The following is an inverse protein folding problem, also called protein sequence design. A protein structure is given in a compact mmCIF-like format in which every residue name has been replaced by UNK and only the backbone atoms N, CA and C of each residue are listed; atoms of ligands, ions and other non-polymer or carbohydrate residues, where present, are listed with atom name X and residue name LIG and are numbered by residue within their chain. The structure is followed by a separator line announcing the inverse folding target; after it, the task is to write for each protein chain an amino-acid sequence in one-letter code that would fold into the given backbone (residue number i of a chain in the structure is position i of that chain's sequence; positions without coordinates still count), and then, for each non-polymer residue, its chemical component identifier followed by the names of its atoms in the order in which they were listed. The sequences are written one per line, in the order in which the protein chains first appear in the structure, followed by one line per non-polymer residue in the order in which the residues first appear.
data_IF_130910527395
#
_entry.id   IF_130910527395
#
_cell.length_a   1.000
_cell.length_b   1.000
_cell.length_c   1.000
_cell.angle_alpha   90.00
_cell.angle_beta   90.00
_cell.angle_gamma   90.00
#
_symmetry.space_group_name_H-M   'P 1'
#
loop_
_entity.id
_entity.type
_entity.pdbx_description
1 polymer ?
#
# COMPACT_ATOMS: atom_id res chain seq x y z
N UNK A 1 10.12 -3.67 -18.43
CA UNK A 1 10.60 -4.83 -18.67
C UNK A 1 9.51 -6.14 -19.10
N UNK A 2 9.69 -6.60 -19.66
CA UNK A 2 8.73 -7.87 -20.31
C UNK A 2 8.71 -8.91 -19.33
N UNK A 3 7.14 -9.32 -19.74
CA UNK A 3 6.70 -10.36 -18.75
C UNK A 3 7.46 -11.91 -18.99
N UNK A 4 8.11 -12.22 -18.42
CA UNK A 4 9.24 -13.81 -18.17
C UNK A 4 8.59 -14.72 -18.29
N UNK A 5 8.07 -15.41 -19.45
CA UNK A 5 7.32 -16.14 -19.38
C UNK A 5 8.25 -18.06 -19.02
N UNK A 6 9.22 -17.55 -18.53
CA UNK A 6 10.39 -18.49 -17.60
C UNK A 6 10.03 -19.20 -16.76
N UNK A 7 9.46 -18.17 -15.37
CA UNK A 7 9.01 -18.58 -14.21
C UNK A 7 7.54 -18.95 -13.93
N UNK A 8 6.90 -19.45 -15.23
CA UNK A 8 5.54 -20.13 -14.67
C UNK A 8 4.49 -19.03 -15.82
N UNK A 9 3.61 -19.62 -16.55
CA UNK A 9 2.41 -19.10 -16.82
C UNK A 9 0.97 -19.68 -17.14
N UNK A 10 -0.10 -19.40 -17.15
CA UNK A 10 -1.71 -19.27 -17.32
C UNK A 10 -1.62 -19.75 -18.94
N UNK A 11 -2.09 -20.19 -19.65
CA UNK A 11 -2.65 -20.55 -20.88
C UNK A 11 -3.90 -20.81 -20.91
N UNK A 12 -4.36 -20.02 -21.81
CA UNK A 12 -6.17 -19.84 -22.03
C UNK A 12 -6.03 -20.08 -23.72
N UNK A 13 -7.51 -21.20 -23.90
CA UNK A 13 -7.46 -21.40 -24.87
C UNK A 13 -8.77 -21.14 -25.13
N UNK A 14 -9.21 -20.56 -26.46
CA UNK A 14 -10.94 -19.77 -26.84
C UNK A 14 -11.52 -21.57 -27.66
N UNK A 15 -12.35 -21.30 -26.66
CA UNK A 15 -13.53 -22.62 -27.40
C UNK A 15 -13.63 -22.10 -28.57
N UNK A 16 -14.59 -20.77 -28.78
CA UNK A 16 -15.38 -20.80 -30.13
C UNK A 16 -14.34 -20.90 -31.20
N UNK A 17 -13.30 -20.49 -30.96
CA UNK A 17 -12.07 -20.33 -32.37
C UNK A 17 -11.25 -21.84 -32.66
N UNK A 18 -11.91 -22.91 -32.21
CA UNK A 18 -11.41 -24.50 -32.43
C UNK A 18 -10.15 -24.64 -32.15
N UNK A 19 -9.58 -23.70 -30.98
CA UNK A 19 -8.14 -23.59 -30.33
C UNK A 19 -7.42 -22.71 -30.89
N UNK A 20 -7.68 -22.36 -32.24
CA UNK A 20 -6.49 -21.78 -33.22
C UNK A 20 -5.97 -20.14 -32.38
N UNK A 21 -6.94 -19.39 -31.21
CA UNK A 21 -6.49 -18.57 -30.79
C UNK A 21 -5.81 -19.19 -29.20
N UNK A 22 -4.85 -19.02 -29.23
CA UNK A 22 -4.27 -19.44 -27.29
C UNK A 22 -3.22 -18.42 -26.61
N UNK A 23 -3.65 -17.73 -25.83
CA UNK A 23 -2.83 -16.97 -25.18
C UNK A 23 -2.16 -17.25 -23.96
N UNK A 24 -0.62 -16.94 -23.76
CA UNK A 24 -0.23 -16.80 -22.19
C UNK A 24 0.20 -16.13 -21.35
N UNK A 25 -0.26 -16.22 -20.27
CA UNK A 25 -0.07 -14.72 -19.42
C UNK A 25 1.05 -15.61 -18.55
N UNK A 26 2.07 -14.87 -18.51
CA UNK A 26 2.94 -14.89 -17.60
C UNK A 26 2.45 -15.03 -16.07
N UNK A 27 2.89 -15.25 -14.86
CA UNK A 27 2.36 -15.04 -13.05
C UNK A 27 3.62 -13.88 -13.15
N UNK A 28 3.03 -13.23 -12.20
CA UNK A 28 3.44 -11.52 -11.68
C UNK A 28 4.34 -12.37 -10.39
N UNK A 29 5.14 -11.88 -10.22
CA UNK A 29 6.18 -11.84 -9.37
C UNK A 29 6.34 -11.49 -7.62
N UNK A 30 4.71 -10.26 -7.63
CA UNK A 30 3.98 -9.80 -6.53
C UNK A 30 4.95 -9.23 -5.40
N UNK A 31 6.46 -8.96 -6.06
CA UNK A 31 7.75 -8.35 -4.95
C UNK A 31 7.68 -7.22 -5.53
N UNK A 32 7.79 -6.40 -4.08
CA UNK A 32 7.88 -4.90 -4.08
C UNK A 32 8.79 -4.39 -4.65
N UNK A 33 10.13 -5.24 -5.04
CA UNK A 33 10.90 -4.53 -5.51
C UNK A 33 10.92 -4.98 -7.34
N UNK A 34 10.09 -5.13 -7.80
CA UNK A 34 9.63 -5.29 -9.34
C UNK A 34 8.91 -4.23 -9.49
N UNK A 35 9.78 -2.86 -10.60
CA UNK A 35 8.61 -1.71 -10.74
C UNK A 35 7.15 -2.10 -11.10
N UNK A 36 7.02 -2.99 -11.89
CA UNK A 36 5.52 -3.48 -12.72
C UNK A 36 4.70 -3.89 -11.40
N UNK A 37 5.23 -4.79 -10.53
CA UNK A 37 4.17 -5.17 -9.31
C UNK A 37 4.07 -4.38 -8.22
N UNK A 38 4.87 -3.34 -8.04
CA UNK A 38 5.08 -2.36 -6.71
C UNK A 38 3.98 -1.30 -7.82
N UNK A 39 4.01 -0.91 -8.99
CA UNK A 39 3.17 0.24 -9.67
C UNK A 39 1.83 -0.26 -9.48
N UNK A 40 1.18 -1.61 -9.41
CA UNK A 40 -0.06 -2.48 -9.57
C UNK A 40 -0.55 -2.32 -7.92
N UNK A 41 0.74 -2.33 -7.47
CA UNK A 41 0.13 -2.06 -5.87
C UNK A 41 -0.19 -1.31 -5.24
N UNK A 42 0.50 0.03 -5.76
CA UNK A 42 0.45 1.54 -5.16
C UNK A 42 -1.05 1.86 -5.84
N UNK A 43 -1.35 1.58 -6.88
CA UNK A 43 -2.52 2.22 -7.57
C UNK A 43 -4.20 1.52 -7.37
N UNK A 44 -3.67 0.39 -6.73
CA UNK A 44 -4.84 -0.87 -5.76
C UNK A 44 -4.82 0.55 -4.29
N UNK A 45 -3.34 0.81 -3.78
CA UNK A 45 -3.65 0.87 -2.72
C UNK A 45 -3.85 2.18 -2.55
N UNK A 46 -3.85 3.30 -3.29
CA UNK A 46 -4.37 4.62 -3.59
C UNK A 46 -5.43 4.48 -4.10
N UNK A 47 -6.24 3.74 -4.81
CA UNK A 47 -7.39 3.86 -5.13
C UNK A 47 -7.89 3.64 -3.84
N UNK A 48 -7.83 2.41 -3.08
CA UNK A 48 -8.54 2.49 -1.90
C UNK A 48 -8.80 3.10 -0.94
N UNK A 49 -7.23 4.11 -0.94
CA UNK A 49 -7.24 5.38 0.55
C UNK A 49 -8.52 6.69 -0.36
N UNK A 50 -8.07 6.93 -1.67
CA UNK A 50 -8.97 7.23 -2.77
C UNK A 50 -10.55 7.06 -1.85
N UNK A 51 -11.13 6.09 -2.00
CA UNK A 51 -12.81 5.65 -1.69
C UNK A 51 -12.38 5.34 -0.26
N UNK A 52 -11.69 5.98 0.56
CA UNK A 52 -12.23 5.78 2.33
C UNK A 52 -12.11 7.82 2.68
N UNK A 53 -11.11 8.76 1.81
CA UNK A 53 -11.11 10.05 1.97
C UNK A 53 -12.82 10.31 1.64
N UNK A 54 -13.59 11.32 2.66
CA UNK A 54 -14.67 11.75 2.65
C UNK A 54 -14.33 13.48 1.66
N UNK A 55 -15.10 13.41 0.53
CA UNK A 55 -15.27 14.93 0.04
C UNK A 55 -15.11 16.42 0.92
N UNK A 56 -14.91 16.68 1.97
CA UNK A 56 -14.70 17.67 3.02
C UNK A 56 -13.10 18.50 2.89
N UNK A 57 -12.53 19.54 3.28
CA UNK A 57 -11.88 20.65 4.03
C UNK A 57 -11.14 19.10 4.97
N UNK A 58 -10.13 18.65 4.74
CA UNK A 58 -9.27 17.81 5.55
C UNK A 58 -7.91 18.46 6.50
N UNK A 59 -8.36 18.93 8.20
CA UNK A 59 -7.24 19.94 8.87
C UNK A 59 -6.37 18.31 9.35
N UNK A 60 -5.03 18.11 8.14
CA UNK A 60 -3.56 17.38 8.79
C UNK A 60 -3.10 18.54 9.85
N UNK A 61 -3.08 17.45 11.47
CA UNK A 61 -2.06 17.98 12.18
C UNK A 61 -1.08 17.23 12.82
N UNK A 62 0.38 17.54 12.51
CA UNK A 62 1.42 17.09 12.46
C UNK A 62 2.07 17.11 13.99
N UNK A 63 2.37 16.55 15.13
CA UNK A 63 3.06 16.05 16.32
C UNK A 63 3.92 16.11 16.08
N UNK A 64 5.01 17.17 16.54
CA UNK A 64 6.89 16.88 16.69
C UNK A 64 6.91 16.63 17.72
N UNK A 65 7.82 15.55 18.21
CA UNK A 65 8.48 15.27 19.26
C UNK A 65 9.42 16.40 19.55
N UNK A 66 9.79 16.81 20.60
CA UNK A 66 10.90 17.69 20.84
C UNK A 66 12.03 17.23 21.39
N UNK A 67 13.44 17.46 20.91
CA UNK A 67 14.56 16.91 21.02
C UNK A 67 14.91 15.91 21.91
N UNK A 68 14.92 16.92 23.41
CA UNK A 68 15.29 16.37 24.82
C UNK A 68 14.12 15.01 24.60
N UNK A 69 12.75 14.74 24.62
CA UNK A 69 12.32 13.49 24.49
C UNK A 69 12.32 12.61 23.79
N UNK A 70 13.33 12.90 22.27
CA UNK A 70 13.50 11.53 21.20
C UNK A 70 14.12 10.70 21.81
N UNK A 71 14.95 11.01 22.87
CA UNK A 71 15.96 9.98 23.41
C UNK A 71 14.98 8.86 24.23
N UNK A 72 14.63 9.57 25.09
CA UNK A 72 13.36 8.65 25.83
C UNK A 72 12.24 7.91 24.90
N UNK A 73 11.80 8.26 23.79
CA UNK A 73 10.95 7.27 22.95
C UNK A 73 12.13 6.13 22.26
N UNK A 74 13.02 6.45 21.83
CA UNK A 74 14.37 5.81 21.66
C UNK A 74 14.47 4.41 22.30
N UNK A 75 14.63 4.86 23.43
CA UNK A 75 14.71 3.55 24.40
C UNK A 75 12.99 2.94 24.75
N UNK A 76 12.17 3.52 24.89
CA UNK A 76 10.90 3.06 25.01
C UNK A 76 10.16 3.50 23.91
N UNK A 77 9.99 2.63 22.70
CA UNK A 77 8.92 2.67 21.39
C UNK A 77 7.80 2.52 21.63
N UNK A 78 7.14 1.98 22.78
CA UNK A 78 5.84 1.80 23.21
C UNK A 78 4.91 3.34 23.69
N UNK A 79 5.96 3.64 24.19
CA UNK A 79 5.23 5.09 24.50
C UNK A 79 4.86 5.92 22.98
N UNK A 80 5.74 6.06 22.30
CA UNK A 80 5.09 6.62 20.85
C UNK A 80 3.65 6.35 20.80
N UNK A 81 2.90 5.12 21.11
CA UNK A 81 1.32 4.93 20.51
C UNK A 81 0.72 5.86 22.17
N UNK A 82 1.45 5.45 23.17
CA UNK A 82 0.19 6.19 24.21
C UNK A 82 0.30 7.56 23.82
N UNK A 83 1.10 8.11 23.85
CA UNK A 83 1.72 9.72 22.80
C UNK A 83 0.67 10.07 21.86
N UNK A 84 0.32 9.21 21.08
CA UNK A 84 -0.04 9.30 20.10
C UNK A 84 -2.14 9.21 20.04
N UNK A 85 -2.36 8.32 20.98
CA UNK A 85 -3.64 8.00 21.28
C UNK A 85 -4.22 9.28 22.35
N UNK A 86 -3.12 9.52 23.32
CA UNK A 86 -3.69 11.00 24.11
C UNK A 86 -3.98 11.94 23.68
N UNK A 87 -3.23 12.30 22.18
CA UNK A 87 -3.05 13.20 21.78
C UNK A 87 -4.69 13.29 20.74
N UNK A 88 -4.88 12.03 20.25
CA UNK A 88 -5.87 11.85 19.56
C UNK A 88 -7.07 12.13 20.62
N UNK A 89 -7.48 11.75 21.73
CA UNK A 89 -7.97 11.96 22.95
C UNK A 89 -8.16 13.47 23.16
N UNK A 90 -7.37 14.32 23.51
CA UNK A 90 -7.61 15.75 23.21
C UNK A 90 -7.91 16.53 22.72
N UNK A 91 -7.71 16.27 20.88
CA UNK A 91 -8.18 16.66 20.20
C UNK A 91 -9.63 16.39 19.60
N UNK A 92 -10.42 15.09 19.86
CA UNK A 92 -11.78 15.11 19.87
C UNK A 92 -12.63 15.78 21.16
N UNK A 93 -11.74 15.81 21.96
CA UNK A 93 -12.35 16.67 22.99
C UNK A 93 -12.25 18.17 22.83
N UNK A 94 -12.07 18.73 21.85
CA UNK A 94 -12.36 20.12 21.33
C UNK A 94 -13.30 20.42 19.94
#
# INVERSE_FOLDING_TARGET
MRKKIKYGYAEYICTNCTGSKKKKVAFTCKSRFCNRCGKVYIEKWVEKQTERILEIGHRHMVFTVPEELRVMFYRNRDWLKDLSDKAAEVIQYW
#
